data_IF_440837845076
#
_entry.id   IF_440837845076
#
_cell.length_a   1.000
_cell.length_b   1.000
_cell.length_c   1.000
_cell.angle_alpha   90.00
_cell.angle_beta   90.00
_cell.angle_gamma   90.00
#
_symmetry.space_group_name_H-M   'P 1'
#
loop_
_entity.id
_entity.type
_entity.pdbx_description
1 polymer ?
#
# COMPACT_ATOMS: atom_id res chain seq x y z
N UNK A 1 -3.94 8.21 -11.96
CA UNK A 1 -3.43 6.74 -11.51
C UNK A 1 -3.43 6.08 -10.30
N UNK A 2 -4.20 5.07 -9.75
CA UNK A 2 -3.83 4.74 -8.23
C UNK A 2 -2.82 3.82 -8.12
N UNK A 3 -2.11 3.52 -7.64
CA UNK A 3 -1.19 2.61 -7.02
C UNK A 3 -1.17 1.86 -5.53
N UNK A 4 -1.96 1.11 -5.28
CA UNK A 4 -2.40 0.54 -3.60
C UNK A 4 -0.92 -0.51 -3.99
N UNK A 5 0.04 -0.21 -2.74
CA UNK A 5 1.31 -0.81 -2.52
C UNK A 5 1.38 -1.65 -1.30
N UNK A 6 1.79 -2.56 -1.50
CA UNK A 6 2.29 -3.32 -0.06
C UNK A 6 4.01 -3.22 -0.01
N UNK A 7 4.35 -2.13 0.93
CA UNK A 7 5.34 -1.86 1.53
C UNK A 7 6.26 -3.11 2.57
N UNK A 8 5.51 -4.05 2.51
CA UNK A 8 6.53 -5.49 3.17
C UNK A 8 6.60 -5.52 4.57
N UNK A 9 7.00 -5.70 5.58
CA UNK A 9 7.46 -6.24 6.86
C UNK A 9 7.78 -4.65 7.39
N UNK A 10 8.60 -3.73 6.53
CA UNK A 10 8.99 -2.77 7.47
C UNK A 10 10.23 -2.38 7.01
N UNK A 11 11.16 -3.54 6.32
CA UNK A 11 12.40 -3.18 6.40
C UNK A 11 12.26 -2.72 4.58
N UNK A 12 13.38 -1.48 4.66
CA UNK A 12 13.07 -1.52 3.04
C UNK A 12 13.94 -2.09 2.32
N UNK A 13 15.28 -3.26 2.61
CA UNK A 13 15.19 -4.72 2.02
C UNK A 13 14.20 -5.71 2.18
N UNK A 14 13.53 -5.59 2.34
CA UNK A 14 12.03 -6.45 2.13
C UNK A 14 11.05 -5.67 1.01
N UNK A 15 11.17 -4.80 0.87
CA UNK A 15 10.46 -3.88 -0.33
C UNK A 15 10.98 -4.60 -1.73
N UNK A 16 9.91 -4.49 -2.64
CA UNK A 16 9.88 -4.96 -3.82
C UNK A 16 10.36 -3.95 -4.75
N UNK A 17 11.37 -4.34 -5.68
CA UNK A 17 11.80 -3.26 -6.86
C UNK A 17 10.51 -2.26 -7.26
N UNK A 18 9.08 -3.09 -7.41
CA UNK A 18 8.19 -2.46 -8.04
C UNK A 18 7.55 -1.38 -6.93
N UNK A 19 7.49 -1.48 -5.79
CA UNK A 19 7.19 -0.93 -4.87
C UNK A 19 7.83 0.28 -4.63
N UNK A 20 9.11 -0.16 -4.92
CA UNK A 20 10.32 1.24 -4.43
C UNK A 20 9.72 2.05 -5.94
N UNK A 21 10.00 1.08 -6.89
CA UNK A 21 9.56 1.71 -8.39
C UNK A 21 8.39 3.12 -8.45
N UNK A 22 7.06 2.52 -8.28
CA UNK A 22 6.18 3.18 -8.11
C UNK A 22 5.94 4.65 -7.06
N UNK A 23 6.63 4.11 -5.82
CA UNK A 23 6.77 4.84 -4.87
C UNK A 23 7.63 6.00 -5.54
N UNK A 24 8.38 5.99 -5.58
CA UNK A 24 9.13 6.87 -6.81
C UNK A 24 8.99 8.31 -7.98
N UNK A 25 7.81 6.76 -8.57
CA UNK A 25 7.06 7.49 -9.74
C UNK A 25 5.67 8.52 -9.15
N UNK A 26 5.52 8.06 -8.03
CA UNK A 26 4.16 8.67 -7.87
C UNK A 26 4.41 10.50 -6.95
N UNK A 27 3.38 11.10 -7.45
CA UNK A 27 3.58 12.42 -7.07
C UNK A 27 2.90 12.52 -5.57
N UNK A 28 1.69 11.68 -5.06
CA UNK A 28 1.70 11.92 -3.40
C UNK A 28 1.62 10.83 -3.24
N UNK A 29 2.03 9.99 -1.68
CA UNK A 29 1.65 9.50 -0.75
C UNK A 29 0.54 9.53 0.07
N UNK A 30 -0.26 8.32 0.03
CA UNK A 30 -1.02 8.24 1.00
C UNK A 30 -1.49 7.04 1.80
N UNK A 31 -0.90 7.19 3.06
CA UNK A 31 -1.01 6.19 3.85
C UNK A 31 -1.14 6.64 5.74
N UNK A 32 -1.15 5.23 6.47
CA UNK A 32 -1.32 5.31 7.55
C UNK A 32 0.36 6.31 7.92
N UNK A 33 -0.43 7.22 8.98
CA UNK A 33 1.18 7.88 10.49
C UNK A 33 2.08 7.20 9.84
N UNK A 34 2.30 6.23 10.71
CA UNK A 34 3.09 4.79 10.71
C UNK A 34 4.07 4.72 9.82
N UNK A 35 3.15 4.25 8.73
CA UNK A 35 3.60 3.45 7.39
C UNK A 35 4.59 4.22 6.22
N UNK A 36 3.58 5.76 7.07
CA UNK A 36 4.70 7.04 6.03
C UNK A 36 6.02 6.97 6.42
N UNK A 37 6.65 7.08 7.87
CA UNK A 37 7.65 6.93 8.43
C UNK A 37 8.44 5.94 7.73
N UNK A 38 7.99 4.68 7.42
CA UNK A 38 8.89 3.68 6.89
C UNK A 38 9.34 3.95 5.48
N UNK A 39 8.58 4.60 4.62
CA UNK A 39 9.25 5.36 2.79
C UNK A 39 9.32 6.23 3.36
N UNK A 40 9.65 7.28 4.10
CA UNK A 40 10.27 8.64 4.34
C UNK A 40 11.40 8.33 3.18
N UNK A 41 12.30 7.39 2.91
CA UNK A 41 13.25 8.10 2.16
C UNK A 41 13.09 8.05 0.92
N UNK A 42 11.60 7.42 0.11
CA UNK A 42 11.04 7.64 -0.84
C UNK A 42 10.45 8.55 -1.74
N UNK A 43 9.73 9.44 -0.23
CA UNK A 43 9.02 10.56 -0.30
C UNK A 43 9.72 11.63 -0.71
N UNK A 44 10.83 12.13 -0.51
CA UNK A 44 11.74 13.22 -0.51
C UNK A 44 10.60 14.66 -0.13
N UNK A 45 10.53 15.75 -1.45
CA UNK A 45 9.79 16.91 -1.17
C UNK A 45 7.83 16.39 -1.60
N UNK A 46 7.71 15.25 -1.75
CA UNK A 46 6.35 15.27 -2.30
C UNK A 46 5.43 15.24 -1.03
N UNK A 47 4.36 15.73 -1.86
CA UNK A 47 3.10 15.81 -0.66
C UNK A 47 2.54 14.32 -0.19
N UNK A 48 2.04 14.19 1.15
CA UNK A 48 2.51 13.30 1.79
C UNK A 48 1.15 13.41 2.75
N UNK A 49 0.17 12.59 2.56
CA UNK A 49 -1.16 12.67 2.77
C UNK A 49 -1.20 11.20 4.36
N UNK A 50 -1.25 11.89 5.96
CA UNK A 50 -1.23 10.98 6.71
C UNK A 50 -2.93 11.16 7.21
N UNK A 51 -3.20 9.91 7.23
CA UNK A 51 -4.58 9.57 8.34
C UNK A 51 -4.32 9.00 9.49
N UNK A 52 -4.79 9.13 10.81
CA UNK A 52 -5.03 8.41 12.02
C UNK A 52 -5.32 6.81 11.72
N UNK A 53 -5.57 5.71 12.85
CA UNK A 53 -6.34 4.50 12.78
C UNK A 53 -7.84 4.84 12.48
N UNK A 54 -8.46 3.74 11.91
CA UNK A 54 -9.70 3.88 12.08
C UNK A 54 -10.69 4.78 10.88
N UNK A 55 -9.44 4.81 10.13
CA UNK A 55 -9.88 5.54 9.14
C UNK A 55 -9.48 5.30 7.63
N UNK A 56 -9.99 4.11 7.29
CA UNK A 56 -9.25 3.24 6.37
C UNK A 56 -10.35 3.89 4.92
N UNK A 57 -11.48 4.25 4.73
CA UNK A 57 -12.34 4.36 4.19
C UNK A 57 -12.29 5.65 3.68
N UNK A 58 -11.97 6.31 4.20
CA UNK A 58 -11.60 8.05 4.79
C UNK A 58 -10.16 8.21 3.90
N UNK A 59 -8.93 7.71 3.96
CA UNK A 59 -8.04 7.09 3.00
C UNK A 59 -8.07 6.63 1.86
N UNK A 60 -8.98 5.78 1.28
CA UNK A 60 -8.70 4.98 0.30
C UNK A 60 -9.96 6.52 -0.46
N UNK A 61 -10.73 6.68 -0.14
CA UNK A 61 -11.33 8.13 -0.93
C UNK A 61 -10.28 8.91 -0.97
N UNK A 62 -9.87 10.01 0.03
CA UNK A 62 -9.09 10.36 -0.67
C UNK A 62 -7.96 10.05 -1.34
N UNK A 63 -7.47 9.29 -1.41
CA UNK A 63 -6.52 8.45 -2.57
C UNK A 63 -7.08 8.42 -4.23
N UNK A 64 -8.83 8.15 -3.88
CA UNK A 64 -8.98 7.73 -5.28
C UNK A 64 -9.20 9.13 -5.61
N UNK A 65 -9.96 9.97 -5.20
CA UNK A 65 -10.21 11.56 -5.74
C UNK A 65 -8.96 12.38 -5.67
N UNK A 66 -7.90 11.90 -5.40
CA UNK A 66 -6.51 13.10 -6.08
C UNK A 66 -5.98 11.88 -7.30
N UNK A 67 -6.26 10.64 -7.51
CA UNK A 67 -6.31 10.36 -8.88
C UNK A 67 -7.04 10.08 -9.35
N UNK A 68 -8.68 10.46 -9.24
CA UNK A 68 -9.27 11.20 -10.15
C UNK A 68 -9.27 12.83 -11.19
N UNK A 69 -8.48 13.64 -9.87
CA UNK A 69 -7.73 14.51 -10.23
C UNK A 69 -6.57 14.74 -11.26
N UNK A 70 -6.26 13.29 -11.76
CA UNK A 70 -5.31 13.11 -12.65
C UNK A 70 -3.65 13.30 -12.22
N UNK A 71 -3.74 13.01 -10.87
CA UNK A 71 -2.37 12.52 -10.09
C UNK A 71 -2.20 11.40 -10.13
N UNK A 72 -0.62 11.31 -9.93
CA UNK A 72 0.23 10.00 -9.68
C UNK A 72 0.38 9.58 -8.24
N UNK A 73 -0.77 8.71 -7.71
CA UNK A 73 -0.74 8.38 -6.72
C UNK A 73 -0.54 7.19 -5.90
N UNK A 74 0.13 7.00 -4.67
CA UNK A 74 0.40 5.77 -3.65
C UNK A 74 -0.05 5.67 -2.64
N UNK A 75 -0.91 4.52 -2.95
CA UNK A 75 -1.96 4.13 -1.20
C UNK A 75 -1.45 3.44 -0.81
N UNK A 76 -0.44 3.18 0.36
CA UNK A 76 0.68 2.39 0.76
C UNK A 76 0.07 1.59 2.13
N UNK A 77 0.35 0.34 2.05
CA UNK A 77 -0.33 -0.70 3.03
C UNK A 77 1.30 -1.26 3.51
N UNK A 78 1.06 -1.39 4.85
CA UNK A 78 1.59 -2.77 5.49
C UNK A 78 2.26 -4.12 4.78
N UNK A 79 2.87 -4.66 4.71
CA UNK A 79 2.80 -6.15 4.19
C UNK A 79 2.47 -5.88 2.90
N UNK A 80 1.32 -6.94 2.68
CA UNK A 80 0.94 -6.97 1.19
C UNK A 80 -0.50 -6.08 0.86
N UNK A 81 -0.91 -5.43 0.15
CA UNK A 81 -2.24 -4.66 0.14
C UNK A 81 -3.52 -4.96 0.19
N UNK A 82 -3.06 -6.70 -0.64
CA UNK A 82 -4.14 -7.59 -0.61
C UNK A 82 -4.23 -8.45 0.60
N UNK A 83 -3.76 -8.34 1.69
CA UNK A 83 -3.83 -9.45 2.73
C UNK A 83 -4.31 -8.28 4.21
N UNK A 84 -5.32 -8.42 4.46
CA UNK A 84 -5.86 -6.99 5.43
C UNK A 84 -5.43 -5.91 5.13
N UNK A 85 -5.12 -5.54 3.73
CA UNK A 85 -4.48 -4.13 3.47
C UNK A 85 -5.71 -3.38 2.75
N UNK A 86 -5.10 -2.35 2.01
CA UNK A 86 -6.52 -1.03 1.43
C UNK A 86 -7.11 -1.97 -0.17
N UNK A 87 -6.23 -2.67 -0.68
CA UNK A 87 -6.62 -3.32 -2.00
C UNK A 87 -8.18 -3.33 -2.30
N UNK A 88 -8.46 -4.34 -1.53
CA UNK A 88 -10.26 -4.70 -1.20
C UNK A 88 -10.83 -3.44 -1.02
N UNK A 89 -10.55 -2.51 0.02
CA UNK A 89 -11.47 -1.73 -0.02
C UNK A 89 -11.35 -0.49 -0.99
N UNK A 90 -10.32 -0.22 -1.57
CA UNK A 90 -10.33 0.57 -2.79
C UNK A 90 -10.77 0.21 -3.90
N UNK A 91 -11.20 -0.86 -4.65
CA UNK A 91 -11.56 -2.05 -5.73
C UNK A 91 -13.02 -1.94 -5.25
N UNK A 92 -13.41 -2.30 -4.06
CA UNK A 92 -15.14 -1.90 -3.69
C UNK A 92 -15.82 -0.42 -4.18
N UNK A 93 -14.87 0.16 -3.41
CA UNK A 93 -15.36 1.57 -3.55
C UNK A 93 -15.34 2.13 -4.84
N UNK A 94 -14.33 1.96 -5.93
CA UNK A 94 -14.52 2.65 -7.23
C UNK A 94 -15.38 1.66 -7.81
N UNK A 95 -15.27 0.16 -7.59
CA UNK A 95 -16.86 -0.65 -8.31
C UNK A 95 -17.59 -0.36 -8.06
N UNK A 96 -18.24 -0.10 -6.30
CA UNK A 96 -19.65 0.47 -6.31
C UNK A 96 -19.76 2.13 -6.98
N UNK A 97 -19.31 3.40 -7.38
CA UNK A 97 -19.28 4.08 -7.39
C UNK A 97 -19.22 4.56 -9.09
N UNK A 98 -18.68 3.26 -9.91
CA UNK A 98 -18.35 3.01 -11.53
C UNK A 98 -17.45 4.50 -11.78
N UNK A 99 -16.10 4.40 -10.60
CA UNK A 99 -15.32 5.33 -10.94
C UNK A 99 -14.08 4.75 -12.07
N UNK A 100 -14.01 6.13 -13.01
CA UNK A 100 -12.64 5.84 -14.37
C UNK A 100 -11.74 6.35 -13.62
N UNK A 101 -10.85 5.26 -12.66
CA UNK A 101 -9.70 5.56 -12.26
C UNK A 101 -8.68 3.95 -12.50
N UNK A 102 -7.72 4.15 -12.96
CA UNK A 102 -6.95 3.04 -13.24
C UNK A 102 -6.30 2.75 -11.60
N UNK A 103 -6.39 1.47 -11.03
CA UNK A 103 -5.39 0.98 -10.03
C UNK A 103 -5.09 -0.30 -10.41
N UNK A 104 -3.99 -0.05 -9.90
CA UNK A 104 -2.74 -0.94 -10.45
C UNK A 104 -2.85 -1.03 -8.58
N UNK A 105 -2.63 -2.88 -8.15
CA UNK A 105 -2.07 -3.30 -7.06
C UNK A 105 -0.86 -3.88 -7.39
N UNK A 106 0.40 -3.30 -6.15
CA UNK A 106 1.67 -3.44 -5.93
C UNK A 106 1.96 -4.68 -4.87
N UNK A 107 2.44 -5.51 -5.53
CA UNK A 107 2.61 -6.80 -4.28
C UNK A 107 3.60 -6.20 -3.13
N UNK A 108 4.07 -6.80 -1.86
CA UNK A 108 4.15 -6.85 -0.69
C UNK A 108 4.50 -8.06 -0.30
N UNK A 109 5.69 -8.25 0.51
CA UNK A 109 6.02 -9.35 1.41
C UNK A 109 5.42 -9.18 2.96
N UNK A 110 4.05 -10.20 2.28
CA UNK A 110 3.16 -10.15 4.17
C UNK A 110 3.91 -10.95 5.14
N UNK A 111 3.54 -9.94 6.34
CA UNK A 111 4.06 -10.63 7.90
C UNK A 111 4.04 -12.28 8.19
N UNK A 112 3.69 -13.24 7.92
CA UNK A 112 3.52 -14.36 8.14
C UNK A 112 5.04 -15.01 7.40
N UNK A 113 4.56 -14.66 6.67
CA UNK A 113 6.05 -15.18 5.29
C UNK A 113 7.14 -14.67 5.76
N UNK A 114 7.39 -13.48 6.15
CA UNK A 114 8.36 -12.49 7.13
C UNK A 114 8.64 -13.31 8.24
N UNK A 115 7.88 -13.29 8.78
CA UNK A 115 8.28 -13.65 10.57
C UNK A 115 8.69 -15.93 10.14
N UNK A 116 8.19 -16.04 9.20
CA UNK A 116 8.46 -17.47 9.20
C UNK A 116 10.29 -17.69 8.54
N UNK A 117 10.53 -16.63 7.86
CA UNK A 117 11.96 -16.71 7.59
C UNK A 117 12.97 -16.57 8.31
N UNK A 118 12.46 -15.95 9.93
CA UNK A 118 12.97 -15.82 10.98
C UNK A 118 13.03 -17.00 12.01
N UNK A 119 11.63 -17.55 11.41
CA UNK A 119 11.52 -18.92 12.16
C UNK A 119 11.98 -20.42 11.64
N UNK A 120 12.40 -20.03 11.06
CA UNK A 120 13.31 -21.28 10.05
C UNK A 120 11.86 -21.99 8.81
N UNK A 121 11.27 -22.71 8.76
CA UNK A 121 9.89 -23.08 7.58
C UNK A 121 8.67 -23.68 8.70
N UNK A 122 8.45 -22.70 9.70
CA UNK A 122 7.15 -23.20 10.24
C UNK A 122 5.86 -23.10 9.43
N UNK A 123 5.89 -22.71 7.94
CA UNK A 123 4.54 -22.57 6.96
C UNK A 123 4.69 -23.45 6.32
N UNK A 124 5.76 -24.70 6.23
CA UNK A 124 6.01 -25.26 4.98
C UNK A 124 5.06 -25.86 4.50
N UNK A 125 3.87 -26.96 5.59
CA UNK A 125 2.76 -27.49 5.08
C UNK A 125 1.54 -26.25 4.89
N UNK A 126 0.15 -27.02 4.56
CA UNK A 126 -1.27 -26.46 4.29
C UNK A 126 -1.31 -25.49 5.58
N UNK A 127 -1.28 -24.27 5.10
CA UNK A 127 -1.99 -23.10 6.14
C UNK A 127 -2.60 -22.45 5.53
N UNK A 128 -3.25 -21.11 6.64
CA UNK A 128 -4.28 -20.20 6.04
C UNK A 128 -3.51 -18.77 6.77
N UNK A 129 -3.73 -18.05 5.64
CA UNK A 129 -3.44 -16.45 5.40
C UNK A 129 -4.61 -15.80 6.97
#
# INVERSE_FOLDING_TARGET
MLSVIGIGPGSQAMMTMEAIEALQAAEIVVGYKTYTHLVKAFTGDKQVIKTGMCKEIERCQAAIELAQAGHNVALISSGDAGIYGMAGLVLELVGKQKLDVEVRLIPGMTASIAAASLLGAPLMHDFCH
#
